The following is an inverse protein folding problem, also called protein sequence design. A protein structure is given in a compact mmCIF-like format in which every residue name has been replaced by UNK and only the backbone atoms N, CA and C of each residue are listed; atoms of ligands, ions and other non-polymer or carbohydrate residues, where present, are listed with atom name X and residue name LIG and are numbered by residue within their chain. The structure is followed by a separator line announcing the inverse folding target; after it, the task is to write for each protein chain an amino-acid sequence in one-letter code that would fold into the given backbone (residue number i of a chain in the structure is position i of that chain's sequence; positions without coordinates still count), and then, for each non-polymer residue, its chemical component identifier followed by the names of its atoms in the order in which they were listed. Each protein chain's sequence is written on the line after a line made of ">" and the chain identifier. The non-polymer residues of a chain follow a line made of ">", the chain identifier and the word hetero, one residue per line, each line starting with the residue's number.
data_IF_077060149718
#
_entry.id   IF_077060149718
#
_cell.length_a   1.000
_cell.length_b   1.000
_cell.length_c   1.000
_cell.angle_alpha   90.00
_cell.angle_beta   90.00
_cell.angle_gamma   90.00
#
_symmetry.space_group_name_H-M   'P 1'
#
loop_
_entity.id
_entity.type
_entity.pdbx_description
1 polymer ?
#
# COMPACT_ATOMS: atom_id res chain seq x y z
N UNK A 1 4.55 21.59 15.46
CA UNK A 1 3.90 20.04 15.18
C UNK A 1 4.14 19.55 13.53
N UNK A 2 4.92 18.01 13.15
CA UNK A 2 4.68 17.74 12.15
C UNK A 2 2.86 17.27 11.79
N UNK A 3 2.64 17.58 10.90
CA UNK A 3 1.47 17.47 10.26
C UNK A 3 0.83 15.59 10.25
N UNK A 4 -0.20 15.37 10.38
CA UNK A 4 -0.60 14.11 10.75
C UNK A 4 -0.72 13.62 9.43
N UNK A 5 0.20 12.36 8.80
CA UNK A 5 -0.36 11.81 7.64
C UNK A 5 -1.14 11.07 7.58
N UNK A 6 -1.95 10.83 6.76
CA UNK A 6 -3.02 9.59 6.49
C UNK A 6 -3.44 9.25 5.03
N UNK A 7 -2.63 8.38 4.97
CA UNK A 7 -2.86 7.48 3.73
C UNK A 7 -4.00 7.12 3.18
N UNK A 8 -4.41 7.40 1.96
CA UNK A 8 -5.90 6.74 1.41
C UNK A 8 -5.17 5.92 0.39
N UNK A 9 -5.57 4.63 0.09
CA UNK A 9 -5.55 3.39 -1.31
C UNK A 9 -6.83 2.69 -1.63
N UNK A 10 -6.53 2.66 -2.35
CA UNK A 10 -8.18 1.86 -3.35
C UNK A 10 -7.98 1.69 -4.38
N UNK A 11 -9.44 1.11 -4.71
CA UNK A 11 -9.49 1.17 -6.50
C UNK A 11 -9.24 2.26 -7.19
N UNK A 12 -8.52 2.23 -8.53
CA UNK A 12 -8.00 3.13 -9.43
C UNK A 12 -9.12 3.20 -10.44
N UNK A 13 -9.56 2.05 -10.71
CA UNK A 13 -10.40 1.64 -11.52
C UNK A 13 -12.10 1.54 -11.32
N UNK A 14 -13.04 2.99 -11.43
CA UNK A 14 -14.02 2.84 -11.12
C UNK A 14 -15.18 2.39 -11.93
N UNK A 15 -16.40 2.28 -11.97
CA UNK A 15 -17.35 2.12 -13.10
C UNK A 15 -17.95 3.23 -12.47
N UNK A 16 -18.55 4.00 -12.94
CA UNK A 16 -19.79 4.88 -12.20
C UNK A 16 -20.85 5.01 -12.96
N UNK A 17 -20.89 3.06 -13.42
CA UNK A 17 -22.47 2.86 -13.80
C UNK A 17 -23.33 1.67 -12.71
N UNK A 18 -21.83 1.50 -11.89
CA UNK A 18 -21.94 0.82 -10.76
C UNK A 18 -22.29 1.59 -9.18
N UNK A 19 -23.35 1.07 -8.79
CA UNK A 19 -23.98 2.09 -7.38
C UNK A 19 -22.54 1.59 -6.06
N UNK A 20 -22.08 0.39 -6.38
CA UNK A 20 -21.02 0.42 -5.23
C UNK A 20 -20.08 1.23 -5.45
N UNK A 21 -19.29 1.47 -6.84
CA UNK A 21 -18.20 2.29 -7.36
C UNK A 21 -18.74 3.41 -6.67
N UNK A 22 -19.93 4.24 -7.54
CA UNK A 22 -20.64 5.72 -7.08
C UNK A 22 -20.42 5.29 -5.49
N UNK A 23 -21.14 4.47 -4.84
CA UNK A 23 -20.60 4.99 -2.99
C UNK A 23 -19.43 4.76 -2.85
N UNK A 24 -18.30 3.95 -3.11
CA UNK A 24 -17.35 4.36 -2.87
C UNK A 24 -16.88 5.74 -3.43
N UNK A 25 -16.76 6.12 -4.21
CA UNK A 25 -16.53 7.82 -4.93
C UNK A 25 -17.02 8.78 -3.79
N UNK A 26 -18.01 8.87 -3.24
CA UNK A 26 -18.69 9.30 -3.10
C UNK A 26 -18.38 9.55 -1.23
N UNK A 27 -17.80 8.13 -0.34
CA UNK A 27 -17.53 8.21 0.14
C UNK A 27 -15.56 8.69 0.60
N UNK A 28 -15.21 8.08 -0.79
CA UNK A 28 -14.11 8.90 -0.57
C UNK A 28 -13.58 10.28 -0.87
N UNK A 29 -14.77 10.76 -1.59
CA UNK A 29 -14.90 12.51 -1.55
C UNK A 29 -15.27 12.71 -0.22
N UNK A 30 -16.24 12.83 0.24
CA UNK A 30 -16.77 13.28 1.77
C UNK A 30 -15.28 13.04 3.01
N UNK A 31 -14.67 11.90 2.90
CA UNK A 31 -13.63 11.58 3.73
C UNK A 31 -12.70 12.78 3.51
N UNK A 32 -11.80 13.34 2.25
CA UNK A 32 -10.94 13.61 1.59
C UNK A 32 -11.83 15.75 2.01
N UNK A 33 -12.57 15.62 1.94
CA UNK A 33 -13.43 17.15 2.64
C UNK A 33 -13.67 17.38 4.13
N UNK A 34 -13.84 15.64 4.61
CA UNK A 34 -13.58 16.13 6.10
C UNK A 34 -11.92 16.31 6.58
N UNK A 35 -11.09 15.54 5.98
CA UNK A 35 -10.18 15.72 6.38
C UNK A 35 -9.38 16.78 6.00
N UNK A 36 -9.63 17.07 5.11
CA UNK A 36 -8.92 18.67 4.30
C UNK A 36 -9.55 19.83 5.13
N UNK A 37 -10.79 19.97 5.59
CA UNK A 37 -11.30 20.64 6.74
C UNK A 37 -10.58 20.74 7.97
N UNK A 38 -9.20 19.53 8.17
CA UNK A 38 -8.51 19.34 9.57
C UNK A 38 -7.47 19.77 9.40
N UNK A 39 -6.96 21.58 9.84
CA UNK A 39 -5.48 21.83 10.33
C UNK A 39 -4.23 21.31 10.09
N UNK A 40 -4.44 20.44 10.83
CA UNK A 40 -3.05 19.45 10.92
C UNK A 40 -2.90 17.91 10.58
N UNK A 41 -3.97 17.85 9.06
CA UNK A 41 -4.01 16.78 8.43
C UNK A 41 -3.05 17.09 7.12
N UNK A 42 -2.41 15.81 6.48
CA UNK A 42 -1.96 15.93 4.91
C UNK A 42 -2.58 14.83 4.98
N UNK A 43 -3.33 14.60 3.34
CA UNK A 43 -3.65 13.28 2.79
C UNK A 43 -1.96 12.96 2.06
N UNK A 44 -2.33 11.46 1.94
CA UNK A 44 -1.24 10.63 1.12
C UNK A 44 -1.67 9.77 -0.03
N UNK A 45 -2.10 9.74 -1.23
CA UNK A 45 -2.80 9.09 -1.98
C UNK A 45 -1.44 8.69 -2.98
N UNK A 46 -1.95 7.75 -4.11
CA UNK A 46 -1.50 7.48 -5.15
C UNK A 46 -2.12 7.64 -6.66
N UNK A 47 -1.93 7.98 -7.48
CA UNK A 47 -2.23 7.64 -9.04
C UNK A 47 -3.36 9.12 -9.42
N UNK A 48 -3.96 8.99 -10.25
CA UNK A 48 -4.66 10.03 -10.88
C UNK A 48 -5.69 9.77 -10.81
N UNK A 49 -6.47 8.54 -10.51
CA UNK A 49 -7.66 8.19 -10.88
C UNK A 49 -8.69 7.39 -9.52
N UNK A 50 -9.75 7.40 -9.54
CA UNK A 50 -10.42 6.19 -8.61
C UNK A 50 -11.04 6.71 -7.84
N UNK A 51 -10.82 6.29 -6.30
CA UNK A 51 -10.37 6.47 -4.92
C UNK A 51 -9.30 7.73 -4.81
N UNK A 52 -8.62 8.04 -5.50
CA UNK A 52 -7.16 8.83 -4.97
C UNK A 52 -7.51 10.38 -5.77
N UNK A 53 -8.82 10.03 -6.62
CA UNK A 53 -9.14 11.21 -7.30
C UNK A 53 -10.21 12.00 -6.75
N UNK A 54 -11.09 10.85 -6.07
CA UNK A 54 -12.36 11.35 -5.30
C UNK A 54 -11.34 12.15 -4.16
N UNK A 55 -10.67 11.60 -3.13
CA UNK A 55 -10.12 11.77 -2.28
C UNK A 55 -9.53 12.64 -2.27
N UNK A 56 -8.45 13.44 -3.48
CA UNK A 56 -7.75 14.56 -3.96
C UNK A 56 -8.91 15.76 -3.98
N UNK A 57 -10.00 15.34 -4.80
CA UNK A 57 -10.92 16.52 -4.93
C UNK A 57 -11.50 16.81 -3.87
N UNK A 58 -12.42 16.15 -2.72
CA UNK A 58 -12.20 16.21 -1.22
C UNK A 58 -11.67 17.26 -0.60
N UNK A 59 -10.60 16.68 -0.70
CA UNK A 59 -9.50 17.97 0.01
C UNK A 59 -8.88 19.00 -0.13
N UNK A 60 -8.77 19.44 -1.69
CA UNK A 60 -8.89 20.78 -2.60
C UNK A 60 -9.89 21.36 -2.22
N UNK A 61 -11.21 20.62 -2.36
CA UNK A 61 -12.67 20.92 -2.12
C UNK A 61 -12.93 21.94 -0.90
N UNK A 62 -11.93 21.37 0.24
CA UNK A 62 -11.97 21.94 1.41
C UNK A 62 -10.85 23.08 1.96
N UNK A 63 -9.58 23.08 1.11
CA UNK A 63 -8.70 23.80 0.92
C UNK A 63 -7.67 23.27 2.04
N UNK A 64 -7.92 21.77 2.12
CA UNK A 64 -6.55 20.97 2.60
C UNK A 64 -5.36 20.89 1.99
N UNK A 65 -4.56 19.94 1.90
CA UNK A 65 -3.12 19.37 1.52
C UNK A 65 -3.05 18.20 1.23
N UNK A 66 -3.61 18.05 -0.57
CA UNK A 66 -3.61 16.68 -1.27
C UNK A 66 -2.12 16.16 -1.75
N UNK A 67 -1.27 15.23 -0.88
CA UNK A 67 0.19 15.06 -1.39
C UNK A 67 0.00 13.33 -2.05
N UNK A 68 0.49 13.24 -3.65
CA UNK A 68 0.26 12.08 -4.17
C UNK A 68 1.48 11.82 -4.28
N UNK A 69 1.86 10.37 -4.22
CA UNK A 69 2.94 9.94 -4.69
C UNK A 69 2.94 8.95 -5.64
N UNK A 70 3.64 9.33 -6.81
CA UNK A 70 3.63 9.24 -8.17
C UNK A 70 4.42 7.71 -8.81
N UNK A 71 4.17 6.68 -9.31
CA UNK A 71 4.78 5.91 -9.58
C UNK A 71 6.02 6.28 -10.51
N UNK A 72 6.76 5.81 -11.29
CA UNK A 72 7.74 6.44 -11.80
C UNK A 72 8.51 7.81 -11.67
N UNK A 73 8.74 8.57 -12.75
CA UNK A 73 10.34 9.56 -13.02
C UNK A 73 9.58 10.79 -12.40
N UNK A 74 8.35 11.19 -13.14
CA UNK A 74 7.73 12.18 -13.86
C UNK A 74 6.81 12.65 -12.60
N UNK A 75 6.38 14.12 -11.97
CA UNK A 75 5.89 14.72 -11.26
C UNK A 75 4.43 14.92 -12.28
N UNK A 76 4.39 14.95 -13.04
CA UNK A 76 3.19 15.75 -14.20
C UNK A 76 2.53 14.40 -14.38
N UNK A 77 2.83 13.19 -14.46
CA UNK A 77 2.25 11.82 -13.99
C UNK A 77 1.07 11.78 -12.93
N UNK A 78 0.73 12.88 -12.12
CA UNK A 78 0.20 12.85 -11.02
C UNK A 78 -0.79 13.73 -11.04
N UNK A 79 -2.11 13.39 -10.28
CA UNK A 79 -2.88 14.70 -10.69
C UNK A 79 -3.01 15.49 -10.33
N UNK A 80 -3.84 16.60 -11.19
CA UNK A 80 -3.24 18.10 -11.32
C UNK A 80 -3.55 18.16 -10.09
N UNK A 81 -5.03 17.96 -9.23
CA UNK A 81 -5.70 18.76 -8.82
C UNK A 81 -4.67 18.57 -7.44
N UNK A 82 -3.92 17.51 -7.47
CA UNK A 82 -3.11 17.10 -6.09
C UNK A 82 -2.26 18.50 -5.77
N UNK A 83 -2.16 18.86 -4.26
CA UNK A 83 -1.37 20.15 -4.05
C UNK A 83 0.38 20.26 -4.29
N UNK A 84 1.16 18.48 -3.94
CA UNK A 84 2.36 18.65 -4.36
C UNK A 84 2.10 16.68 -4.74
N UNK A 85 2.36 16.51 -5.91
CA UNK A 85 3.21 15.56 -6.78
C UNK A 85 4.62 15.14 -6.61
N UNK A 86 4.80 14.25 -5.79
CA UNK A 86 5.96 13.58 -5.33
C UNK A 86 6.46 12.31 -6.39
N UNK A 87 7.36 12.21 -7.50
CA UNK A 87 8.10 11.29 -8.45
C UNK A 87 8.62 10.14 -7.26
N UNK A 88 8.77 9.32 -7.32
CA UNK A 88 9.26 8.12 -6.42
C UNK A 88 10.94 7.47 -7.28
N UNK A 89 10.41 7.60 -8.32
CA UNK A 89 11.64 6.64 -9.13
C UNK A 89 11.21 5.03 -8.81
N UNK A 90 9.96 5.28 -8.38
CA UNK A 90 9.88 3.23 -8.03
C UNK A 90 8.45 3.32 -8.99
N UNK A 91 8.56 1.84 -9.67
CA UNK A 91 8.10 1.17 -10.80
C UNK A 91 6.58 0.10 -10.36
N UNK A 92 6.38 -0.47 -10.45
CA UNK A 92 5.25 -1.73 -10.66
C UNK A 92 4.23 -1.23 -8.17
N UNK A 93 4.91 -2.11 -8.06
CA UNK A 93 4.42 -1.82 -6.37
C UNK A 93 5.18 -1.34 -5.75
N UNK A 94 6.62 -1.19 -6.15
CA UNK A 94 7.88 -0.74 -4.88
C UNK A 94 7.50 0.57 -4.21
N UNK A 95 6.45 1.52 -5.34
CA UNK A 95 6.03 2.97 -4.56
C UNK A 95 5.29 2.67 -3.32
N UNK A 96 4.44 1.84 -2.95
CA UNK A 96 3.46 1.53 -2.02
C UNK A 96 4.24 1.70 -0.93
N UNK A 97 5.85 1.66 -0.94
CA UNK A 97 6.74 1.68 0.43
C UNK A 97 6.45 2.69 0.86
N UNK A 98 7.20 4.08 0.13
CA UNK A 98 6.99 5.33 0.48
C UNK A 98 5.92 6.25 0.85
N UNK A 99 4.87 5.63 0.20
CA UNK A 99 3.30 6.00 0.66
C UNK A 99 3.02 5.54 2.15
N UNK A 100 3.33 3.86 2.48
CA UNK A 100 2.52 3.43 3.59
C UNK A 100 3.67 3.72 4.88
N UNK A 101 5.07 3.87 4.27
CA UNK A 101 6.25 4.00 5.41
C UNK A 101 5.57 5.77 6.11
N UNK A 102 5.09 6.56 5.53
CA UNK A 102 5.13 8.24 5.54
C UNK A 102 4.08 8.29 5.73
N UNK A 103 2.67 7.30 5.84
CA UNK A 103 1.70 7.40 6.50
C UNK A 103 1.37 6.90 8.37
N UNK A 104 0.70 7.96 9.19
CA UNK A 104 0.62 7.82 10.27
C UNK A 104 -0.42 7.00 10.98
N UNK A 105 -1.46 6.83 9.58
CA UNK A 105 -2.69 5.48 9.45
C UNK A 105 -3.04 5.68 8.15
N UNK A 106 -3.48 4.28 7.72
CA UNK A 106 -3.63 4.20 6.24
C UNK A 106 -5.44 3.85 6.77
N UNK A 107 -5.85 4.18 4.80
CA UNK A 107 -7.31 3.83 5.01
C UNK A 107 -7.44 3.08 3.61
N UNK A 108 -7.98 2.14 3.44
CA UNK A 108 -8.24 1.79 2.34
C UNK A 108 -9.60 1.38 1.70
N UNK A 109 -10.27 1.73 0.58
CA UNK A 109 -11.44 1.55 0.12
C UNK A 109 -11.68 1.26 -0.95
N UNK A 110 -12.38 -0.42 -1.34
CA UNK A 110 -12.10 -0.83 -2.10
C UNK A 110 -10.90 -1.75 -2.69
N UNK A 111 -10.26 -1.47 -3.99
CA UNK A 111 -9.28 -2.08 -4.35
C UNK A 111 -8.53 -3.61 -4.56
N UNK A 112 -7.78 -3.52 -5.47
CA UNK A 112 -7.09 -5.15 -5.56
C UNK A 112 -6.10 -5.38 -4.85
N UNK A 113 -5.20 -6.06 -6.24
CA UNK A 113 -3.77 -6.44 -5.22
C UNK A 113 -2.74 -5.39 -4.74
N UNK A 114 -2.48 -4.45 -4.89
CA UNK A 114 -1.75 -3.33 -4.45
C UNK A 114 -2.67 -2.40 -3.38
N UNK A 115 -3.68 -2.99 -3.31
CA UNK A 115 -4.20 -1.91 -1.86
C UNK A 115 -4.16 -3.03 -1.13
N UNK A 116 -3.73 -4.45 -0.81
CA UNK A 116 -3.60 -5.78 -0.02
C UNK A 116 -2.41 -5.53 0.06
N UNK A 117 -1.25 -4.93 -1.09
CA UNK A 117 0.26 -5.07 -0.40
C UNK A 117 0.26 -3.54 0.44
N UNK A 118 -0.57 -2.54 0.19
CA UNK A 118 -0.53 -1.44 1.11
C UNK A 118 -0.81 -1.69 2.84
N UNK A 119 -1.70 -2.28 2.39
CA UNK A 119 -2.32 -3.14 4.10
C UNK A 119 -1.46 -4.08 4.98
N UNK A 120 -0.64 -4.78 3.58
CA UNK A 120 0.35 -5.81 4.36
C UNK A 120 1.44 -4.74 5.01
N UNK A 121 1.56 -4.51 4.55
CA UNK A 121 2.83 -3.38 4.93
C UNK A 121 2.87 -2.32 5.67
N UNK A 122 1.39 -1.72 5.87
CA UNK A 122 0.76 -0.88 7.08
C UNK A 122 0.81 -1.92 8.20
N UNK A 123 0.63 -3.13 8.11
CA UNK A 123 0.37 -3.96 9.16
C UNK A 123 1.73 -4.51 9.73
N UNK A 124 2.60 -4.28 9.05
CA UNK A 124 3.90 -5.08 9.53
C UNK A 124 4.47 -4.19 9.68
N UNK A 125 4.42 -2.36 9.80
CA UNK A 125 5.25 -1.40 10.22
C UNK A 125 4.41 -1.23 11.43
N UNK A 126 3.09 -1.92 11.83
CA UNK A 126 2.52 -1.48 13.24
C UNK A 126 1.87 0.00 12.96
N UNK A 127 1.38 0.09 11.50
CA UNK A 127 0.69 0.92 11.08
C UNK A 127 -0.78 0.54 11.19
N UNK A 128 -1.96 1.25 12.00
CA UNK A 128 -3.72 0.93 12.25
C UNK A 128 -3.92 1.70 10.82
N UNK A 129 -4.55 0.27 9.56
CA UNK A 129 -5.50 0.47 9.04
C UNK A 129 -7.23 0.49 8.93
N UNK A 130 -7.71 1.66 8.96
CA UNK A 130 -9.25 1.45 8.66
C UNK A 130 -9.51 1.08 7.23
N UNK A 131 -10.78 0.27 7.09
CA UNK A 131 -11.43 -0.30 5.88
C UNK A 131 -12.43 0.02 5.99
N UNK A 132 -13.36 0.67 4.65
CA UNK A 132 -14.46 0.78 4.15
C UNK A 132 -15.38 -0.69 3.73
N UNK A 133 -16.13 -1.08 4.41
CA UNK A 133 -16.57 -2.35 3.87
C UNK A 133 -17.65 -2.43 2.81
N UNK A 134 -18.41 -1.36 2.56
CA UNK A 134 -19.36 -1.13 1.73
C UNK A 134 -18.58 -0.98 -0.36
N UNK A 135 -17.22 -0.77 0.24
CA UNK A 135 -16.52 -0.58 -1.46
C UNK A 135 -15.92 -1.92 -1.82
N UNK A 136 -16.24 -2.97 -1.50
CA UNK A 136 -15.98 -4.30 -2.03
C UNK A 136 -14.58 -4.40 -1.68
N UNK A 137 -13.99 -5.30 -2.84
CA UNK A 137 -12.74 -5.06 -2.97
C UNK A 137 -11.71 -6.14 -2.05
N UNK A 138 -10.63 -5.64 -1.73
CA UNK A 138 -9.32 -6.38 -0.67
C UNK A 138 -9.86 -5.46 0.88
N UNK A 139 -10.28 -4.57 0.64
CA UNK A 139 -10.79 -3.29 1.96
C UNK A 139 -12.05 -4.22 2.42
N UNK A 140 -12.81 -4.77 1.72
CA UNK A 140 -13.92 -5.96 2.06
C UNK A 140 -13.20 -6.84 2.37
N UNK A 141 -12.83 -7.88 1.51
CA UNK A 141 -12.55 -9.00 1.84
C UNK A 141 -11.39 -9.07 2.71
N UNK A 142 -10.69 -8.56 3.75
CA UNK A 142 -9.90 -8.86 4.55
C UNK A 142 -10.67 -9.21 5.70
N UNK A 143 -11.54 -8.84 5.39
CA UNK A 143 -12.48 -9.53 6.70
C UNK A 143 -13.43 -10.79 6.86
N UNK A 144 -13.92 -10.89 5.50
CA UNK A 144 -14.84 -11.44 5.00
C UNK A 144 -13.82 -13.24 4.37
N UNK A 145 -12.57 -12.79 3.67
CA UNK A 145 -12.14 -13.94 3.63
C UNK A 145 -11.47 -15.07 4.39
N UNK A 146 -11.01 -15.88 3.94
CA UNK A 146 -10.66 -16.86 4.86
C UNK A 146 -8.82 -17.39 4.67
N UNK A 147 -8.63 -16.84 3.92
CA UNK A 147 -7.30 -16.62 3.26
C UNK A 147 -6.39 -16.60 4.55
N UNK A 148 -5.25 -17.90 4.75
CA UNK A 148 -4.33 -17.39 6.43
C UNK A 148 -3.43 -15.63 6.32
N UNK A 149 -3.55 -15.06 4.74
CA UNK A 149 -3.17 -13.75 5.10
C UNK A 149 -3.79 -12.37 5.59
N UNK A 150 -5.23 -12.49 5.51
CA UNK A 150 -6.10 -11.94 5.89
C UNK A 150 -6.06 -12.31 7.66
N UNK A 151 -6.19 -13.53 7.33
CA UNK A 151 -6.69 -14.19 9.09
C UNK A 151 -4.97 -13.21 9.97
N UNK A 152 -4.16 -13.44 9.36
CA UNK A 152 -2.99 -12.72 9.93
C UNK A 152 -3.49 -11.52 10.48
N UNK A 153 -3.90 -10.64 9.35
CA UNK A 153 -3.89 -9.47 9.34
C UNK A 153 -4.95 -8.41 10.73
N UNK A 154 -6.11 -9.73 10.48
CA UNK A 154 -7.11 -9.36 11.13
C UNK A 154 -6.70 -9.81 12.90
N UNK A 155 -5.76 -11.10 13.33
CA UNK A 155 -5.33 -11.60 14.13
C UNK A 155 -3.94 -10.05 15.02
N UNK A 156 -3.39 -9.30 13.96
CA UNK A 156 -2.98 -8.50 14.76
C UNK A 156 -3.15 -7.22 15.07
N UNK A 157 -4.98 -7.41 15.24
CA UNK A 157 -5.67 -6.30 15.54
C UNK A 157 -5.13 -4.62 15.50
N UNK A 158 -4.91 -4.67 14.19
CA UNK A 158 -3.89 -3.12 13.36
C UNK A 158 -5.08 -2.68 12.20
N UNK A 159 -6.45 -3.66 12.09
CA UNK A 159 -7.15 -3.86 10.80
C UNK A 159 -8.32 -3.24 11.57
N UNK A 160 -9.14 -2.57 11.19
CA UNK A 160 -10.41 -1.83 11.41
C UNK A 160 -11.16 -1.83 10.57
N UNK A 161 -12.77 -2.52 10.52
CA UNK A 161 -13.55 -2.36 9.34
C UNK A 161 -14.45 -0.91 9.94
N UNK A 162 -15.27 -0.13 8.95
CA UNK A 162 -15.61 1.01 9.35
C UNK A 162 -17.37 1.10 7.89
N UNK A 163 -18.29 1.60 8.30
CA UNK A 163 -19.22 1.42 7.68
C UNK A 163 -19.47 2.92 7.30
N UNK A 164 -18.90 4.06 7.90
CA UNK A 164 -19.39 5.34 7.71
C UNK A 164 -18.17 6.47 7.83
N UNK A 165 -18.34 7.45 7.51
CA UNK A 165 -17.06 8.43 6.99
C UNK A 165 -16.74 9.48 8.24
N UNK A 166 -17.61 8.98 9.45
CA UNK A 166 -17.20 9.93 10.52
C UNK A 166 -16.61 9.02 11.32
N UNK A 167 -17.14 7.54 11.63
CA UNK A 167 -16.19 7.08 12.04
C UNK A 167 -14.64 6.38 11.55
N UNK A 168 -14.99 6.45 10.16
CA UNK A 168 -13.80 6.60 9.55
C UNK A 168 -12.83 7.64 9.94
N UNK A 169 -13.03 8.74 10.18
CA UNK A 169 -12.01 10.20 10.57
C UNK A 169 -11.86 9.93 11.66
N UNK A 170 -12.73 9.86 12.77
CA UNK A 170 -12.10 9.52 14.22
C UNK A 170 -10.97 8.30 14.44
N UNK A 171 -11.59 7.19 14.75
CA UNK A 171 -10.27 6.03 14.39
C UNK A 171 -9.11 6.31 13.99
N UNK A 172 -9.34 7.25 12.25
CA UNK A 172 -8.21 7.23 11.92
C UNK A 172 -7.24 8.32 12.17
N UNK A 173 -7.86 9.56 12.84
CA UNK A 173 -7.14 10.28 13.98
C UNK A 173 -7.05 10.12 15.21
N UNK A 174 -7.38 9.30 15.90
CA UNK A 174 -6.58 8.94 16.97
C UNK A 174 -5.53 8.06 17.02
N UNK A 175 -5.63 6.97 15.87
CA UNK A 175 -4.67 6.08 15.66
C UNK A 175 -3.04 6.61 15.18
N UNK A 176 -3.12 8.05 14.00
CA UNK A 176 -2.39 9.05 14.06
C UNK A 176 -2.08 9.86 14.91
N UNK A 177 -2.57 9.98 15.58
CA UNK A 177 -2.42 10.69 17.23
C UNK A 177 -1.32 9.78 17.80
N UNK A 178 -1.85 8.71 18.29
CA UNK A 178 -2.07 7.67 18.69
C UNK A 178 -0.68 7.55 18.60
N UNK A 179 -0.12 7.28 17.29
CA UNK A 179 1.34 6.82 16.57
C UNK A 179 2.22 7.74 16.74
N UNK A 180 1.69 8.91 16.18
CA UNK A 180 2.68 10.45 16.19
C UNK A 180 3.34 10.43 18.10
N UNK A 181 1.99 10.47 18.93
CA UNK A 181 2.71 10.51 20.51
C UNK A 181 3.54 9.75 20.79
N UNK A 182 3.61 8.17 20.44
CA UNK A 182 4.50 7.50 21.14
C UNK A 182 6.17 7.87 20.28
N UNK A 183 6.22 8.63 19.60
CA UNK A 183 7.19 9.03 18.78
C UNK A 183 8.14 7.85 17.89
N UNK A 184 8.45 7.87 16.65
CA UNK A 184 10.10 7.19 16.56
C UNK A 184 11.16 7.42 17.76
N UNK A 185 10.85 6.68 18.87
CA UNK A 185 12.32 6.41 19.59
C UNK A 185 12.83 5.44 18.41
N UNK A 186 14.23 6.10 17.38
CA UNK A 186 14.66 5.51 16.68
C UNK A 186 15.40 4.88 18.14
N UNK A 187 15.90 3.34 18.16
CA UNK A 187 16.67 3.31 19.24
C UNK A 187 17.94 3.35 18.56
N UNK A 188 18.96 3.71 18.86
CA UNK A 188 20.21 4.42 18.30
C UNK A 188 21.29 3.02 18.51
N UNK A 189 20.72 2.17 18.98
CA UNK A 189 21.46 0.84 18.83
C UNK A 189 20.82 -0.21 17.45
N UNK A 190 19.73 0.24 17.16
CA UNK A 190 19.53 -0.32 15.55
C UNK A 190 19.31 0.93 15.14
N UNK A 191 21.12 0.60 14.05
CA UNK A 191 21.21 0.72 13.28
C UNK A 191 20.41 0.19 12.40
N UNK A 192 19.02 0.95 11.89
CA UNK A 192 18.42 0.05 11.04
C UNK A 192 19.12 -0.95 9.96
N UNK A 193 19.89 -2.01 10.53
CA UNK A 193 19.96 -3.43 9.99
C UNK A 193 19.03 -3.42 9.14
N UNK A 194 18.16 -2.79 7.93
CA UNK A 194 17.02 -2.54 6.99
C UNK A 194 17.77 -4.60 6.86
N UNK A 195 16.73 -5.16 7.73
CA UNK A 195 16.87 -6.54 7.49
C UNK A 195 17.39 -6.88 5.89
N UNK A 196 18.33 -7.63 5.64
CA UNK A 196 19.20 -7.77 4.63
C UNK A 196 18.26 -8.54 3.13
N UNK A 197 16.89 -8.86 3.45
CA UNK A 197 16.11 -9.31 2.84
C UNK A 197 15.00 -7.88 2.26
N UNK A 198 15.07 -6.57 2.94
CA UNK A 198 14.55 -5.26 2.50
C UNK A 198 15.43 -4.00 2.14
N UNK A 199 16.80 -4.71 1.87
CA UNK A 199 17.78 -3.70 1.52
C UNK A 199 17.44 -4.04 -0.66
N UNK A 200 16.44 -4.17 -0.32
CA UNK A 200 16.01 -4.75 -1.96
C UNK A 200 14.97 -4.21 -2.63
N UNK A 201 15.82 -2.84 -3.33
CA UNK A 201 15.27 -1.84 -4.18
C UNK A 201 14.54 -3.33 -5.28
N UNK A 202 13.49 -3.84 -5.51
CA UNK A 202 12.84 -4.96 -6.34
C UNK A 202 13.91 -5.69 -7.26
N UNK A 203 14.75 -6.06 -7.85
CA UNK A 203 15.88 -6.49 -8.55
C UNK A 203 16.31 -7.16 -7.44
N UNK A 204 16.59 -6.82 -6.19
CA UNK A 204 16.90 -8.70 -5.41
C UNK A 204 16.17 -9.32 -4.58
N UNK A 205 14.80 -8.80 -4.85
CA UNK A 205 13.83 -9.50 -4.06
C UNK A 205 13.36 -10.57 -5.30
N UNK A 206 13.08 -10.47 -6.28
CA UNK A 206 12.99 -10.98 -7.25
C UNK A 206 14.29 -12.03 -7.73
N UNK A 207 14.97 -11.73 -7.80
CA UNK A 207 16.87 -12.39 -8.39
C UNK A 207 16.30 -13.52 -6.37
N UNK A 208 15.97 -13.17 -5.23
CA UNK A 208 16.09 -14.19 -4.34
C UNK A 208 14.70 -15.06 -4.78
N UNK A 209 13.57 -14.64 -5.01
CA UNK A 209 12.09 -15.45 -5.47
C UNK A 209 13.06 -16.27 -6.53
N UNK A 210 13.54 -16.03 -7.37
CA UNK A 210 14.30 -16.52 -8.88
C UNK A 210 15.15 -17.74 -8.40
N UNK A 211 16.26 -17.13 -7.46
CA UNK A 211 17.07 -18.00 -6.79
C UNK A 211 16.43 -19.45 -6.52
N UNK A 212 15.35 -19.30 -5.20
CA UNK A 212 14.43 -20.20 -4.48
C UNK A 212 13.35 -21.01 -5.60
N UNK A 213 12.83 -20.34 -6.37
CA UNK A 213 12.45 -21.07 -7.36
C UNK A 213 13.47 -21.92 -8.92
N UNK A 214 14.65 -21.74 -8.71
CA UNK A 214 15.68 -22.76 -9.27
C UNK A 214 16.22 -23.42 -8.46
N UNK A 215 16.47 -23.17 -7.10
CA UNK A 215 16.97 -24.14 -6.20
C UNK A 215 15.87 -25.53 -5.42
N UNK A 216 14.97 -24.87 -5.27
CA UNK A 216 14.06 -25.70 -4.50
C UNK A 216 12.78 -26.45 -6.02
N UNK A 217 12.98 -26.26 -7.30
CA UNK A 217 12.59 -26.80 -8.49
C UNK A 217 10.74 -26.30 -8.40
N UNK A 218 10.08 -25.99 -7.42
CA UNK A 218 8.56 -25.54 -7.35
C UNK A 218 8.37 -25.19 -5.85
N UNK A 219 8.24 -23.96 -5.63
CA UNK A 219 7.63 -23.42 -4.56
C UNK A 219 6.57 -22.53 -4.64
N UNK A 220 5.67 -23.35 -4.10
CA UNK A 220 4.01 -22.30 -4.39
C UNK A 220 4.20 -20.82 -3.35
N UNK A 221 3.25 -19.84 -3.77
CA UNK A 221 3.14 -18.42 -3.16
C UNK A 221 4.00 -18.34 -2.07
N UNK A 222 3.35 -19.33 -1.04
CA UNK A 222 2.83 -19.75 0.17
C UNK A 222 4.03 -19.86 0.40
N UNK A 223 5.13 -21.12 0.16
CA UNK A 223 6.29 -21.50 0.50
C UNK A 223 7.50 -20.56 0.80
N UNK A 224 7.39 -19.50 -0.88
CA UNK A 224 8.24 -18.65 -1.05
C UNK A 224 7.70 -17.49 0.75
N UNK A 225 6.64 -16.88 0.48
CA UNK A 225 6.10 -16.37 1.74
C UNK A 225 6.82 -16.34 3.31
N UNK A 226 6.38 -17.68 3.21
CA UNK A 226 7.17 -18.49 4.65
C UNK A 226 8.40 -18.96 5.03
N UNK A 227 9.17 -19.17 3.81
CA UNK A 227 11.07 -19.16 3.67
C UNK A 227 11.16 -17.59 3.35
N UNK A 228 10.78 -16.76 3.50
CA UNK A 228 11.24 -15.27 3.28
C UNK A 228 10.79 -14.66 4.16
N UNK A 229 9.75 -14.78 5.02
CA UNK A 229 9.09 -13.94 5.65
C UNK A 229 8.56 -12.68 5.17
N UNK A 230 8.58 -12.49 3.73
CA UNK A 230 7.58 -11.73 3.49
C UNK A 230 6.06 -12.10 2.96
N UNK A 231 5.27 -10.86 3.32
CA UNK A 231 3.92 -11.16 3.26
C UNK A 231 3.41 -11.63 1.62
N UNK A 232 2.63 -12.62 1.73
CA UNK A 232 2.32 -13.51 0.54
C UNK A 232 1.77 -12.27 -0.33
N UNK A 233 1.49 -11.50 -0.31
CA UNK A 233 0.47 -10.52 -1.56
C UNK A 233 1.58 -10.05 -2.10
N UNK A 234 3.17 -9.39 -1.51
CA UNK A 234 4.78 -9.06 -1.81
C UNK A 234 4.51 -9.94 -2.69
N UNK A 235 5.02 -11.14 -2.44
CA UNK A 235 5.70 -12.47 -3.51
C UNK A 235 4.78 -12.49 -4.47
N UNK A 236 3.71 -12.82 -4.21
CA UNK A 236 2.24 -12.84 -5.61
C UNK A 236 2.63 -11.77 -6.78
N UNK A 237 2.40 -10.39 -5.81
CA UNK A 237 2.61 -9.13 -6.80
C UNK A 237 4.38 -9.36 -7.43
N UNK A 238 5.26 -9.64 -7.25
CA UNK A 238 6.71 -9.53 -7.79
C UNK A 238 6.50 -10.92 -9.04
N UNK A 239 5.92 -12.21 -8.22
CA UNK A 239 5.52 -13.31 -9.24
C UNK A 239 4.67 -12.92 -10.26
N UNK A 240 3.38 -11.99 -10.21
CA UNK A 240 2.46 -11.63 -11.27
C UNK A 240 3.49 -10.80 -12.64
N UNK A 241 4.75 -9.89 -11.72
CA UNK A 241 5.52 -9.14 -12.76
C UNK A 241 6.38 -9.91 -13.64
N UNK A 242 6.66 -10.69 -12.85
CA UNK A 242 8.03 -11.70 -13.79
C UNK A 242 7.32 -12.46 -14.59
N UNK A 243 5.96 -12.46 -15.31
CA UNK A 243 5.55 -13.04 -16.72
C UNK A 243 5.88 -12.35 -17.70
N UNK A 244 6.62 -13.06 -18.45
CA UNK A 244 7.01 -13.96 -19.73
C UNK A 244 7.99 -14.12 -20.54
N UNK A 245 8.65 -12.88 -20.56
CA UNK A 245 10.33 -12.69 -20.96
C UNK A 245 11.47 -13.22 -19.73
N UNK A 246 10.93 -12.35 -18.74
CA UNK A 246 12.54 -12.30 -17.55
C UNK A 246 12.19 -13.60 -16.86
N UNK A 247 11.18 -14.14 -16.75
CA UNK A 247 11.50 -15.93 -16.43
C UNK A 247 11.99 -16.60 -17.46
N UNK A 248 11.67 -16.14 -18.52
CA UNK A 248 12.96 -17.06 -19.50
C UNK A 248 13.75 -16.27 -19.54
N UNK A 249 14.47 -15.27 -19.37
CA UNK A 249 15.76 -14.72 -19.14
C UNK A 249 16.38 -15.30 -17.80
N UNK A 250 15.80 -15.30 -16.76
CA UNK A 250 16.10 -15.54 -15.17
C UNK A 250 16.66 -17.08 -15.73
N UNK A 251 15.73 -18.35 -16.36
CA UNK A 251 16.49 -19.33 -16.22
C UNK A 251 17.37 -19.91 -17.86
N UNK A 252 17.58 -18.49 -17.86
CA UNK A 252 18.64 -18.65 -19.07
C UNK A 252 20.43 -18.21 -18.57
N UNK A 253 19.99 -17.36 -17.56
CA UNK A 253 21.10 -16.87 -16.90
C UNK A 253 21.61 -17.48 -15.81
N UNK A 254 20.54 -18.16 -15.19
CA UNK A 254 21.33 -19.30 -13.97
C UNK A 254 21.87 -20.39 -15.06
N UNK A 255 21.31 -20.80 -15.63
CA UNK A 255 21.85 -22.11 -16.56
C UNK A 255 23.33 -21.46 -16.93
N UNK A 256 23.68 -20.24 -17.45
CA UNK A 256 25.38 -20.38 -18.41
C UNK A 256 26.09 -19.81 -17.33
N UNK A 257 25.68 -19.15 -15.44
CA UNK A 257 26.66 -19.10 -14.87
C UNK A 257 27.34 -20.25 -14.12
N UNK A 258 26.94 -21.48 -14.15
CA UNK A 258 27.20 -22.40 -14.12
C UNK A 258 28.56 -23.01 -15.47
N UNK A 259 28.88 -22.13 -16.47
CA UNK A 259 29.74 -22.27 -17.74
C UNK A 259 31.15 -21.72 -17.41
N UNK A 260 30.91 -20.84 -15.94
CA UNK A 260 32.02 -19.80 -15.60
C UNK A 260 32.35 -20.01 -14.21
N UNK A 261 31.95 -21.29 -12.80
CA UNK A 261 32.56 -22.10 -12.38
C UNK A 261 34.02 -23.03 -12.30
#
# INVERSE_FOLDING_TARGET
>A
MRKLQIGIVGSSNLNMNNEQDKAAWDFAYRLGFALGRTINIATLTSSEGGIAEAVTKGVNDAGGIAINLIKGNYKEDGNPEAHVNIATTMDGYDYCWPLVYSSDCLIAIGGGLETGIQISLAVDQGIHVVTYSKAGGISAEVFTSLEPTFQKMRSSQLVYLVDDVNEAIDRAKRFATDRMKKGQKVDDKITIDIPSHLKIISKPLVLLILKLLYEKKVLSPQEISDYLKIPLMIIQAHLQELDSQEIVLAKKTIANEHLFQ
#
